data_IF_203001687935
#
_entry.id   IF_203001687935
#
_cell.length_a   1.000
_cell.length_b   1.000
_cell.length_c   1.000
_cell.angle_alpha   90.00
_cell.angle_beta   90.00
_cell.angle_gamma   90.00
#
_symmetry.space_group_name_H-M   'P 1'
#
loop_
_entity.id
_entity.type
_entity.pdbx_description
1 polymer ?
#
# COMPACT_ATOMS: atom_id res chain seq x y z
N UNK A 1 4.70 9.47 -15.19
CA UNK A 1 4.75 8.18 -15.73
C UNK A 1 4.86 8.04 -17.58
N UNK A 2 5.01 9.20 -17.96
CA UNK A 2 4.81 9.52 -19.78
C UNK A 2 6.59 9.53 -20.02
N UNK A 3 7.88 9.69 -19.34
CA UNK A 3 8.76 9.72 -19.62
C UNK A 3 8.96 8.28 -19.74
N UNK A 4 9.31 7.24 -19.12
CA UNK A 4 9.22 6.37 -18.95
C UNK A 4 8.48 5.34 -18.69
N UNK A 5 7.20 4.89 -19.82
CA UNK A 5 6.07 4.12 -19.39
C UNK A 5 5.96 3.04 -18.96
N UNK A 6 7.04 2.34 -19.34
CA UNK A 6 7.51 0.51 -18.94
C UNK A 6 7.52 0.23 -17.57
N UNK A 7 7.57 1.73 -16.79
CA UNK A 7 7.75 1.37 -15.08
C UNK A 7 6.75 1.09 -14.85
N UNK A 8 6.66 0.94 -13.60
CA UNK A 8 5.63 0.67 -12.59
C UNK A 8 5.84 1.44 -11.55
N UNK A 9 5.40 2.20 -10.54
CA UNK A 9 5.37 2.52 -9.43
C UNK A 9 4.19 1.69 -8.22
N UNK A 10 4.62 1.84 -7.45
CA UNK A 10 4.03 1.29 -6.02
C UNK A 10 4.15 1.93 -5.35
N UNK A 11 3.04 2.75 -4.42
CA UNK A 11 3.03 3.58 -3.94
C UNK A 11 2.55 3.27 -2.18
N UNK A 12 3.18 3.13 -1.16
CA UNK A 12 1.87 2.54 0.18
C UNK A 12 1.75 4.12 0.52
N UNK A 13 0.63 3.94 0.92
CA UNK A 13 -0.16 5.13 1.49
C UNK A 13 -0.55 4.88 2.78
N UNK A 14 -0.40 5.71 3.81
CA UNK A 14 -0.54 5.76 5.13
C UNK A 14 -0.78 6.96 5.83
N UNK A 15 -1.66 6.87 7.11
CA UNK A 15 -1.91 8.27 8.28
C UNK A 15 -0.96 8.20 9.38
N UNK A 16 -0.22 8.69 9.25
CA UNK A 16 1.33 8.81 9.85
C UNK A 16 0.96 9.48 11.22
N UNK A 17 -0.23 11.01 10.83
CA UNK A 17 -0.64 12.05 12.03
C UNK A 17 -1.87 12.02 12.43
N UNK A 18 -2.65 13.18 13.26
CA UNK A 18 -4.52 13.34 12.70
C UNK A 18 -4.31 14.61 12.13
N UNK A 19 -5.34 14.27 12.15
CA UNK A 19 -5.87 15.24 10.66
C UNK A 19 -6.20 16.52 11.28
N UNK A 20 -5.88 17.88 10.68
CA UNK A 20 -6.13 18.74 11.25
C UNK A 20 -7.89 18.66 11.72
N UNK A 21 -8.17 19.95 13.18
CA UNK A 21 -9.10 19.89 13.70
C UNK A 21 -10.48 20.43 12.67
N UNK A 22 -10.36 20.72 11.63
CA UNK A 22 -11.21 21.62 10.60
C UNK A 22 -11.88 20.25 9.95
N UNK A 23 -10.99 19.06 9.64
CA UNK A 23 -11.24 18.20 8.91
C UNK A 23 -12.70 16.89 9.10
N UNK A 24 -12.96 16.98 8.54
CA UNK A 24 -14.59 16.33 8.52
C UNK A 24 -14.67 14.89 8.26
N UNK A 25 -14.21 14.83 6.97
CA UNK A 25 -13.60 13.29 6.29
C UNK A 25 -11.98 12.66 6.42
N UNK A 26 -12.50 11.07 6.84
CA UNK A 26 -11.27 10.28 7.28
C UNK A 26 -10.66 10.50 6.39
N UNK A 27 -9.26 10.07 6.38
CA UNK A 27 -8.15 10.14 5.63
C UNK A 27 -8.48 9.15 4.84
N UNK A 28 -8.78 7.97 4.88
CA UNK A 28 -9.64 6.74 3.65
C UNK A 28 -10.08 7.84 2.56
N UNK A 29 -11.48 8.20 3.24
CA UNK A 29 -12.48 8.93 2.29
C UNK A 29 -11.20 10.65 1.35
N UNK A 30 -10.97 10.92 1.83
CA UNK A 30 -9.84 12.27 1.69
C UNK A 30 -9.10 11.52 0.19
N UNK A 31 -8.71 10.76 0.61
CA UNK A 31 -7.48 9.81 -0.18
C UNK A 31 -8.66 9.16 -1.45
N UNK A 32 -9.57 8.65 -1.39
CA UNK A 32 -10.00 7.31 -2.27
C UNK A 32 -11.03 8.84 -3.13
N UNK A 33 -11.16 9.98 -2.57
CA UNK A 33 -12.35 10.87 -3.29
C UNK A 33 -11.18 11.85 -4.19
N UNK A 34 -10.30 12.78 -3.31
CA UNK A 34 -9.67 13.68 -3.96
C UNK A 34 -8.45 13.26 -4.72
N UNK A 35 -7.87 12.03 -4.77
CA UNK A 35 -6.55 11.57 -5.16
C UNK A 35 -7.12 10.98 -6.33
N UNK A 36 -7.18 9.02 -5.59
CA UNK A 36 -7.55 8.27 -6.62
C UNK A 36 -8.92 8.28 -7.58
N UNK A 37 -10.03 8.53 -7.05
CA UNK A 37 -10.87 8.82 -8.28
C UNK A 37 -11.57 10.42 -8.78
N UNK A 38 -10.35 10.87 -8.20
CA UNK A 38 -9.87 12.33 -9.09
C UNK A 38 -10.04 12.01 -10.40
N UNK A 39 -10.47 12.84 -11.56
CA UNK A 39 -10.41 12.83 -12.83
C UNK A 39 -9.22 13.47 -13.52
N UNK A 40 -8.53 14.28 -12.62
CA UNK A 40 -6.90 14.22 -12.90
C UNK A 40 -6.29 12.94 -13.20
N UNK A 41 -6.39 12.61 -11.95
CA UNK A 41 -5.45 10.95 -12.15
C UNK A 41 -6.14 9.62 -11.96
N UNK A 42 -7.54 10.08 -12.78
CA UNK A 42 -8.64 8.85 -13.14
C UNK A 42 -7.59 7.65 -13.73
N UNK A 43 -6.29 8.16 -14.63
CA UNK A 43 -5.69 7.15 -15.58
C UNK A 43 -4.58 6.69 -15.14
N UNK A 44 -3.89 7.51 -14.22
CA UNK A 44 -2.60 6.97 -13.15
C UNK A 44 -2.80 5.95 -12.10
N UNK A 45 -3.62 5.86 -11.95
CA UNK A 45 -3.80 4.73 -10.91
C UNK A 45 -4.06 3.75 -11.52
N UNK A 46 -3.45 2.32 -10.62
CA UNK A 46 -3.97 0.78 -11.65
C UNK A 46 -5.49 0.28 -11.23
N UNK A 47 -6.44 0.49 -12.20
CA UNK A 47 -7.82 0.07 -11.04
C UNK A 47 -8.24 -1.36 -11.94
N UNK A 48 -7.27 -2.00 -12.03
CA UNK A 48 -7.87 -3.58 -12.42
C UNK A 48 -8.45 -4.63 -11.55
N UNK A 49 -8.79 -5.30 -11.64
CA UNK A 49 -9.56 -6.20 -10.58
C UNK A 49 -8.42 -7.49 -10.39
N UNK A 50 -6.85 -7.68 -10.56
CA UNK A 50 -6.27 -8.68 -10.46
C UNK A 50 -5.12 -8.26 -9.11
N UNK A 51 -5.48 -9.17 -8.31
CA UNK A 51 -4.98 -8.77 -6.66
C UNK A 51 -3.56 -9.34 -6.96
N UNK A 52 -3.28 -9.97 -7.86
CA UNK A 52 -1.78 -10.31 -8.17
C UNK A 52 -1.39 -9.62 -8.92
N UNK A 53 -1.23 -8.05 -9.56
CA UNK A 53 -1.23 -7.90 -11.13
C UNK A 53 0.16 -7.68 -11.71
N UNK A 54 0.56 -8.27 -12.57
CA UNK A 54 1.59 -8.35 -13.63
C UNK A 54 1.68 -6.87 -14.36
N UNK A 55 3.13 -6.71 -14.30
CA UNK A 55 3.86 -5.34 -14.75
C UNK A 55 3.63 -5.13 -16.24
N UNK A 56 3.15 -5.94 -16.64
CA UNK A 56 2.14 -5.78 -17.91
C UNK A 56 0.72 -5.07 -17.83
N UNK A 57 0.51 -5.32 -16.97
CA UNK A 57 -1.22 -4.52 -16.57
C UNK A 57 -0.66 -3.54 -16.09
N UNK A 58 0.69 -2.93 -15.24
CA UNK A 58 0.65 -2.11 -14.02
C UNK A 58 1.95 -0.89 -15.04
N UNK A 59 2.52 -1.41 -15.81
CA UNK A 59 3.48 -0.07 -16.11
C UNK A 59 2.32 1.02 -16.91
N UNK A 60 3.37 2.35 -16.82
CA UNK A 60 2.71 3.61 -16.84
C UNK A 60 1.45 3.91 -15.66
N UNK A 61 1.54 3.26 -14.69
CA UNK A 61 0.29 3.06 -13.40
C UNK A 61 1.07 3.26 -12.26
N UNK A 62 0.40 4.05 -11.54
CA UNK A 62 0.29 3.65 -9.80
C UNK A 62 -0.39 2.85 -8.90
N UNK A 63 0.30 1.51 -8.39
CA UNK A 63 -0.35 0.36 -7.81
C UNK A 63 -0.46 1.03 -6.71
N UNK A 64 -1.45 0.99 -5.63
CA UNK A 64 -1.68 1.31 -4.66
C UNK A 64 -1.24 0.38 -3.83
N UNK A 65 -0.41 0.39 -2.74
CA UNK A 65 -0.19 -0.41 -1.71
C UNK A 65 -0.82 0.43 -0.15
N UNK A 66 -2.06 -0.15 0.16
CA UNK A 66 -2.94 0.00 0.98
C UNK A 66 -2.71 0.10 2.79
N UNK A 67 -1.99 0.92 3.53
CA UNK A 67 -1.77 0.98 4.95
C UNK A 67 -2.72 1.97 5.64
N UNK A 68 -3.64 2.15 5.32
CA UNK A 68 -4.60 3.13 5.31
C UNK A 68 -5.90 2.35 6.85
N UNK A 69 -5.64 1.37 6.43
CA UNK A 69 -6.82 0.61 7.12
C UNK A 69 -7.52 -0.25 6.14
N UNK A 70 -8.99 -0.21 6.54
CA UNK A 70 -10.06 -1.02 5.69
C UNK A 70 -10.21 -0.13 4.73
N UNK A 71 -10.59 -0.22 3.08
CA UNK A 71 -10.78 0.82 1.80
C UNK A 71 -12.11 0.49 1.12
N UNK A 72 -12.33 1.30 0.50
CA UNK A 72 -13.87 0.78 -0.62
C UNK A 72 -13.02 1.00 -1.94
N UNK A 73 -11.71 1.31 -1.82
CA UNK A 73 -10.90 0.99 -3.07
C UNK A 73 -11.08 -0.62 -3.24
N UNK A 74 -10.99 -0.65 -5.01
CA UNK A 74 -10.80 -2.15 -4.98
C UNK A 74 -9.74 -3.13 -5.95
N UNK A 75 -9.02 -1.95 -6.20
CA UNK A 75 -7.68 -2.07 -6.91
C UNK A 75 -6.51 -2.03 -5.89
N UNK A 76 -5.25 -2.77 -5.75
CA UNK A 76 -3.67 -3.08 -5.29
C UNK A 76 -3.48 -3.39 -3.80
N UNK A 77 -2.13 -3.53 -3.35
CA UNK A 77 -2.25 -4.53 -2.35
C UNK A 77 -2.74 -3.91 -1.24
N UNK A 78 -3.93 -4.95 -0.59
CA UNK A 78 -4.94 -4.55 0.66
C UNK A 78 -6.06 -3.88 0.21
N UNK A 79 -6.07 -3.57 -0.95
CA UNK A 79 -7.41 -2.39 -1.14
C UNK A 79 -8.55 -3.20 -0.89
N UNK A 80 -8.99 -3.57 0.36
CA UNK A 80 -10.36 -4.53 0.49
C UNK A 80 -10.88 -3.57 1.98
N UNK A 81 -11.77 -4.20 2.59
CA UNK A 81 -12.81 -3.68 4.01
C UNK A 81 -11.77 -4.12 5.18
N UNK A 82 -10.65 -4.64 4.63
CA UNK A 82 -10.07 -5.41 5.70
C UNK A 82 -8.53 -4.46 5.91
N UNK A 83 -7.75 -4.50 4.73
CA UNK A 83 -7.23 -3.66 4.55
C UNK A 83 -5.79 -4.64 4.73
N UNK A 84 -4.55 -3.80 5.38
CA UNK A 84 -3.28 -4.88 5.86
C UNK A 84 -3.21 -4.70 7.71
N UNK A 85 -3.33 -5.86 7.96
CA UNK A 85 -3.36 -6.03 9.97
C UNK A 85 -1.45 -6.05 9.55
N UNK A 86 -0.85 -4.68 10.15
CA UNK A 86 0.39 -4.26 10.18
C UNK A 86 0.79 -4.43 11.51
N UNK A 87 1.87 -5.50 12.45
CA UNK A 87 2.45 -5.20 13.44
C UNK A 87 3.52 -4.37 13.45
N UNK A 88 3.10 -3.50 14.50
CA UNK A 88 4.08 -3.00 15.15
C UNK A 88 5.53 -3.60 15.58
N UNK A 89 6.71 -2.51 14.64
CA UNK A 89 8.20 -3.27 15.54
C UNK A 89 8.24 -4.54 15.36
N UNK A 90 8.04 -5.34 13.92
CA UNK A 90 8.24 -6.70 14.02
C UNK A 90 8.42 -7.32 12.54
N UNK A 91 8.95 -8.27 12.43
CA UNK A 91 8.88 -9.46 11.60
C UNK A 91 7.19 -10.23 11.55
N UNK A 92 6.71 -10.20 10.44
CA UNK A 92 5.57 -10.80 10.47
C UNK A 92 5.03 -10.96 9.05
N UNK A 93 3.98 -12.11 8.99
CA UNK A 93 3.56 -12.65 8.07
C UNK A 93 1.88 -12.07 7.87
N UNK A 94 0.59 -11.82 6.81
CA UNK A 94 -0.48 -11.71 7.47
C UNK A 94 -1.17 -11.89 5.30
N UNK A 95 -1.96 -12.22 5.67
CA UNK A 95 -2.71 -12.70 4.52
C UNK A 95 -3.70 -11.12 4.21
N UNK A 96 -3.34 -10.30 2.80
CA UNK A 96 -4.27 -9.88 2.02
C UNK A 96 -4.95 -9.88 1.12
N UNK A 97 -5.41 -8.76 0.07
CA UNK A 97 -6.66 -9.04 -0.86
C UNK A 97 -7.27 -10.46 -0.66
N UNK A 98 -8.72 -10.54 0.03
CA UNK A 98 -9.56 -11.33 0.64
C UNK A 98 -8.29 -13.08 0.51
N UNK A 99 -7.19 -12.89 1.14
CA UNK A 99 -6.30 -14.17 1.51
C UNK A 99 -5.32 -14.51 -0.40
N UNK A 100 -5.82 -13.99 -1.32
CA UNK A 100 -4.97 -14.05 -2.23
C UNK A 100 -3.69 -14.11 -1.87
N UNK A 101 -3.10 -13.65 -1.57
CA UNK A 101 -1.76 -13.17 -1.30
C UNK A 101 -1.07 -12.98 0.38
N UNK A 102 0.01 -13.65 0.49
CA UNK A 102 0.66 -13.95 1.65
C UNK A 102 1.97 -12.88 1.76
N UNK A 103 1.24 -11.97 2.58
CA UNK A 103 2.05 -10.29 2.75
C UNK A 103 3.21 -11.08 4.03
N UNK A 104 4.63 -11.09 3.30
CA UNK A 104 5.62 -10.82 4.66
C UNK A 104 6.57 -9.68 4.90
N UNK A 105 7.11 -9.17 5.58
CA UNK A 105 7.46 -8.10 6.20
C UNK A 105 8.12 -8.19 7.77
N UNK A 106 9.35 -7.89 7.22
CA UNK A 106 10.51 -7.09 8.37
C UNK A 106 9.98 -5.94 8.73
N UNK A 107 9.66 -4.95 10.21
CA UNK A 107 9.46 -3.42 10.00
C UNK A 107 9.68 -3.31 11.19
N UNK A 108 11.07 -3.79 11.97
CA UNK A 108 11.53 -3.97 13.20
C UNK A 108 12.21 -2.46 12.84
N UNK A 109 11.76 -1.09 13.01
CA UNK A 109 11.85 0.32 12.73
C UNK A 109 12.49 0.52 14.34
N UNK A 110 12.44 0.21 15.07
CA UNK A 110 13.19 0.65 16.94
C UNK A 110 14.44 -0.19 17.31
N UNK A 111 14.68 -1.33 16.29
CA UNK A 111 15.88 -1.99 16.59
C UNK A 111 17.03 -1.39 16.28
N UNK A 112 18.12 -1.34 17.66
CA UNK A 112 19.39 -1.49 17.60
C UNK A 112 19.85 -1.82 16.01
N UNK A 113 21.14 -1.15 15.75
CA UNK A 113 22.06 -1.55 14.46
C UNK A 113 22.38 -2.60 14.11
N UNK A 114 23.07 -4.06 14.99
CA UNK A 114 23.23 -5.29 14.48
C UNK A 114 22.00 -6.24 14.83
N UNK A 115 21.30 -5.73 15.87
CA UNK A 115 19.65 -6.60 15.87
C UNK A 115 19.00 -6.42 14.06
N UNK A 116 18.93 -4.77 13.99
CA UNK A 116 18.58 -4.79 12.75
C UNK A 116 18.99 -5.28 11.22
N UNK A 117 20.21 -5.59 11.49
CA UNK A 117 21.13 -5.80 10.36
C UNK A 117 20.48 -7.78 10.63
N UNK A 118 20.89 -8.06 11.46
CA UNK A 118 20.30 -9.81 11.64
C UNK A 118 18.75 -9.90 10.92
N UNK A 119 17.69 -9.31 11.62
CA UNK A 119 16.25 -9.07 11.11
C UNK A 119 16.20 -8.92 9.85
N UNK A 120 17.19 -7.78 9.26
CA UNK A 120 16.86 -7.74 7.49
C UNK A 120 18.02 -9.20 6.82
N UNK A 121 18.68 -9.54 7.09
CA UNK A 121 19.36 -10.83 6.62
C UNK A 121 18.47 -12.00 6.71
N UNK A 122 18.14 -12.21 7.87
CA UNK A 122 17.32 -13.47 8.44
C UNK A 122 16.11 -13.13 7.20
N UNK A 123 15.47 -12.16 6.58
CA UNK A 123 14.11 -11.92 5.87
C UNK A 123 15.02 -12.24 4.53
N UNK A 124 15.88 -11.83 3.78
CA UNK A 124 16.32 -11.97 2.62
C UNK A 124 16.88 -13.35 2.59
N UNK A 125 16.96 -14.45 3.18
CA UNK A 125 17.50 -15.79 3.70
C UNK A 125 19.21 -15.70 3.63
#
# INVERSE_FOLDING_TARGET
MSAYPNETIVMSMKKDYDSDSKVTKTFEEIFREYYYNNPQYQNLFYTGSNANPTLKETKGKIVLFNRMGGTYIKSGYGADTSGIQWADNATFETKINNGNLNLQVQDEYKDYYDKKVEAVKKFIG
#
